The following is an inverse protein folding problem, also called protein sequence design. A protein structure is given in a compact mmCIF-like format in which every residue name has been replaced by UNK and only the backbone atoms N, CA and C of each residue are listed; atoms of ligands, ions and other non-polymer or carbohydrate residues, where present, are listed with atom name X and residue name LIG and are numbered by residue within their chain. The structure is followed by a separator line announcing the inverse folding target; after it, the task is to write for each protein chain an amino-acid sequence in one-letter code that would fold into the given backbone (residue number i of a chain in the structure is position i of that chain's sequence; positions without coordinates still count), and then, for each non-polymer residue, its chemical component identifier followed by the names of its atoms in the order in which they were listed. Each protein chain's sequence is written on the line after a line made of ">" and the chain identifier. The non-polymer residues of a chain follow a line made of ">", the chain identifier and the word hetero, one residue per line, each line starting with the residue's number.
data_IF_485517935103
#
_entry.id   IF_485517935103
#
_cell.length_a   1.000
_cell.length_b   1.000
_cell.length_c   1.000
_cell.angle_alpha   90.00
_cell.angle_beta   90.00
_cell.angle_gamma   90.00
#
_symmetry.space_group_name_H-M   'P 1'
#
loop_
_entity.id
_entity.type
_entity.pdbx_description
1 polymer ?
#
# COMPACT_ATOMS: atom_id res chain seq x y z
N UNK A 1 29.88 62.97 -10.98
CA UNK A 1 28.18 62.22 -9.94
C UNK A 1 27.94 61.34 -11.14
N UNK A 2 27.63 60.19 -10.89
CA UNK A 2 27.20 58.83 -11.84
C UNK A 2 26.21 58.81 -10.97
N UNK A 3 24.70 58.58 -11.38
CA UNK A 3 23.94 57.71 -10.85
C UNK A 3 23.58 56.69 -11.38
N UNK A 4 23.60 55.78 -10.42
CA UNK A 4 23.10 54.33 -10.18
C UNK A 4 22.12 54.15 -10.39
N UNK A 5 21.05 53.76 -11.61
CA UNK A 5 20.02 53.39 -11.53
C UNK A 5 20.20 51.46 -10.61
N UNK A 6 19.47 51.08 -9.70
CA UNK A 6 19.04 49.62 -9.19
C UNK A 6 17.94 49.75 -9.71
N UNK A 7 18.44 48.42 -10.88
CA UNK A 7 16.98 48.14 -11.45
C UNK A 7 16.80 46.52 -10.63
N UNK A 8 15.86 46.67 -9.62
CA UNK A 8 15.04 45.85 -8.91
C UNK A 8 14.03 44.71 -9.69
N UNK A 9 14.58 43.61 -10.20
CA UNK A 9 14.00 42.46 -10.65
C UNK A 9 13.21 42.06 -9.55
N UNK A 10 11.61 42.14 -9.98
CA UNK A 10 10.48 41.58 -8.87
C UNK A 10 10.30 40.22 -9.51
N UNK A 11 10.36 39.19 -8.56
CA UNK A 11 10.65 38.23 -8.59
C UNK A 11 8.79 37.85 -8.73
N UNK A 12 8.39 37.61 -9.85
CA UNK A 12 6.61 37.50 -9.86
C UNK A 12 6.80 35.60 -9.21
N UNK A 13 6.31 35.67 -8.49
CA UNK A 13 5.78 34.35 -7.41
C UNK A 13 4.65 33.52 -7.98
N UNK A 14 4.88 32.72 -9.09
CA UNK A 14 3.98 31.92 -9.73
C UNK A 14 3.14 31.10 -8.71
N UNK A 15 1.61 32.01 -8.49
CA UNK A 15 0.99 31.02 -7.26
C UNK A 15 0.63 29.60 -8.26
N UNK A 16 0.61 28.92 -7.36
CA UNK A 16 0.23 27.33 -8.29
C UNK A 16 -0.81 27.61 -8.63
N UNK A 17 -1.57 27.37 -10.29
CA UNK A 17 -2.65 27.37 -10.41
C UNK A 17 -3.16 26.09 -9.94
N UNK A 18 -4.50 26.24 -9.77
CA UNK A 18 -5.27 24.99 -9.05
C UNK A 18 -5.72 24.29 -10.63
N UNK A 19 -5.60 23.00 -10.95
CA UNK A 19 -6.24 22.21 -12.02
C UNK A 19 -7.57 22.18 -11.96
N UNK A 20 -8.65 22.65 -13.23
CA UNK A 20 -9.58 22.72 -13.22
C UNK A 20 -10.32 21.40 -12.67
N UNK A 21 -11.45 21.26 -12.12
CA UNK A 21 -12.46 20.44 -11.07
C UNK A 21 -12.58 18.90 -12.58
N UNK A 22 -12.14 17.95 -12.27
CA UNK A 22 -12.22 16.87 -12.95
C UNK A 22 -14.18 16.35 -13.69
N UNK A 23 -14.18 16.29 -14.57
CA UNK A 23 -15.72 15.78 -14.83
C UNK A 23 -15.89 14.29 -14.63
N UNK A 24 -17.35 14.18 -13.68
CA UNK A 24 -17.68 12.51 -13.73
C UNK A 24 -16.35 11.56 -14.29
N UNK A 25 -16.47 11.37 -15.35
CA UNK A 25 -15.76 10.73 -16.82
C UNK A 25 -14.73 10.34 -16.47
N UNK A 26 -13.59 11.55 -16.25
CA UNK A 26 -12.43 11.99 -16.49
C UNK A 26 -11.92 11.33 -14.78
N UNK A 27 -12.55 11.60 -14.03
CA UNK A 27 -12.41 11.37 -12.52
C UNK A 27 -12.31 9.88 -12.34
N UNK A 28 -13.47 8.84 -12.78
CA UNK A 28 -13.46 7.42 -13.13
C UNK A 28 -11.94 6.81 -14.02
N UNK A 29 -11.89 7.17 -15.13
CA UNK A 29 -10.48 7.14 -15.67
C UNK A 29 -9.44 7.47 -15.21
N UNK A 30 -9.17 8.49 -14.15
CA UNK A 30 -7.48 8.85 -13.24
C UNK A 30 -7.94 7.97 -12.04
N UNK A 31 -9.40 7.65 -11.62
CA UNK A 31 -9.10 6.71 -10.29
C UNK A 31 -8.96 5.31 -10.36
N UNK A 32 -9.18 4.90 -11.89
CA UNK A 32 -9.24 3.66 -12.17
C UNK A 32 -8.26 2.68 -11.43
N UNK A 33 -6.95 3.21 -11.18
CA UNK A 33 -5.88 2.01 -10.46
C UNK A 33 -6.29 2.48 -9.23
N UNK A 34 -6.43 2.99 -8.19
CA UNK A 34 -6.95 3.88 -6.91
C UNK A 34 -7.78 2.71 -6.40
N UNK A 35 -9.27 2.76 -7.26
CA UNK A 35 -10.27 1.81 -7.00
C UNK A 35 -10.08 0.22 -7.27
N UNK A 36 -8.96 0.03 -7.97
CA UNK A 36 -8.39 -1.26 -8.34
C UNK A 36 -7.76 -2.04 -7.03
N UNK A 37 -7.03 -0.91 -6.87
CA UNK A 37 -6.18 -1.05 -5.65
C UNK A 37 -6.92 -1.26 -4.30
N UNK A 38 -7.86 -0.43 -4.16
CA UNK A 38 -8.15 -0.83 -2.70
C UNK A 38 -9.08 -2.02 -3.00
N UNK A 39 -9.73 -2.73 -3.94
CA UNK A 39 -10.10 -3.39 -3.56
C UNK A 39 -9.44 -4.70 -3.22
N UNK A 40 -8.29 -4.71 -3.40
CA UNK A 40 -7.14 -6.09 -2.75
C UNK A 40 -6.76 -5.65 -1.59
N UNK A 41 -6.51 -4.16 -0.98
CA UNK A 41 -6.41 -3.85 0.21
C UNK A 41 -7.35 -4.05 1.04
N UNK A 42 -8.56 -3.80 0.86
CA UNK A 42 -9.47 -4.20 1.55
C UNK A 42 -9.83 -5.29 1.50
N UNK A 43 -9.32 -6.39 0.93
CA UNK A 43 -9.20 -8.15 1.38
C UNK A 43 -8.23 -8.17 2.55
N UNK A 44 -7.05 -7.60 2.41
CA UNK A 44 -5.60 -7.54 2.99
C UNK A 44 -6.80 -6.76 4.75
N UNK A 45 -7.17 -6.22 4.34
CA UNK A 45 -7.58 -5.30 6.14
C UNK A 45 -8.89 -6.15 6.25
N UNK A 46 -9.57 -6.79 5.45
CA UNK A 46 -10.34 -8.14 6.38
C UNK A 46 -9.99 -9.00 6.46
N UNK A 47 -9.27 -9.53 6.21
CA UNK A 47 -8.26 -11.17 6.59
C UNK A 47 -7.76 -10.75 7.87
N UNK A 48 -6.69 -9.55 7.77
CA UNK A 48 -6.20 -8.96 8.90
C UNK A 48 -6.48 -9.02 10.56
N UNK A 49 -7.98 -7.93 10.15
CA UNK A 49 -8.93 -7.70 11.07
C UNK A 49 -9.26 -9.01 11.62
N UNK A 50 -9.66 -10.45 11.02
CA UNK A 50 -10.11 -11.30 11.51
C UNK A 50 -9.16 -12.24 12.52
N UNK A 51 -8.00 -12.04 11.89
CA UNK A 51 -6.31 -12.67 12.60
C UNK A 51 -6.53 -11.74 13.87
N UNK A 52 -6.14 -10.44 13.69
CA UNK A 52 -6.10 -9.63 15.16
C UNK A 52 -7.37 -9.41 16.10
N UNK A 53 -8.23 -9.79 15.35
CA UNK A 53 -10.12 -9.98 16.83
C UNK A 53 -9.29 -10.86 17.21
N UNK A 54 -9.23 -11.93 16.69
CA UNK A 54 -8.92 -13.76 17.10
C UNK A 54 -7.76 -13.57 18.47
N UNK A 55 -6.51 -13.12 17.91
CA UNK A 55 -4.97 -12.86 18.24
C UNK A 55 -5.63 -11.71 19.85
N UNK A 56 -6.36 -10.71 19.62
CA UNK A 56 -6.90 -9.88 20.98
C UNK A 56 -7.32 -10.52 21.96
N UNK A 57 -8.20 -11.27 21.37
CA UNK A 57 -9.40 -11.77 22.03
C UNK A 57 -8.90 -13.31 22.58
N UNK A 58 -7.52 -13.52 22.59
CA UNK A 58 -6.52 -15.11 22.73
C UNK A 58 -7.64 -16.67 22.52
N UNK A 59 -9.19 -16.07 21.56
CA UNK A 59 -9.50 -17.35 20.95
C UNK A 59 -9.92 -16.93 18.90
N UNK A 60 -9.76 -18.27 18.93
CA UNK A 60 -10.14 -18.14 17.04
C UNK A 60 -11.63 -18.22 17.15
N UNK A 61 -12.23 -17.94 15.83
CA UNK A 61 -13.82 -17.67 15.46
C UNK A 61 -14.29 -18.98 15.74
N UNK A 62 -15.53 -18.30 16.68
CA UNK A 62 -16.55 -19.56 16.62
C UNK A 62 -16.85 -20.66 14.92
N UNK A 63 -16.81 -22.05 15.83
CA UNK A 63 -16.95 -22.98 14.53
C UNK A 63 -15.96 -23.00 13.29
N UNK A 64 -14.90 -22.45 13.98
CA UNK A 64 -13.09 -22.84 12.96
C UNK A 64 -12.24 -23.08 13.64
N UNK A 65 -12.03 -23.93 13.02
CA UNK A 65 -10.89 -25.44 13.62
C UNK A 65 -9.45 -24.76 13.41
N UNK A 66 -8.57 -25.48 14.50
CA UNK A 66 -6.95 -24.78 14.32
C UNK A 66 -6.45 -24.86 13.02
N UNK A 67 -6.61 -25.28 12.13
CA UNK A 67 -5.77 -25.95 10.63
C UNK A 67 -6.74 -25.03 9.65
N UNK A 68 -7.86 -24.63 9.32
CA UNK A 68 -8.30 -23.28 9.04
C UNK A 68 -8.06 -22.08 9.00
N UNK A 69 -8.00 -21.89 10.50
CA UNK A 69 -7.01 -20.53 11.17
C UNK A 69 -5.95 -20.24 10.82
N UNK A 70 -5.10 -21.35 11.05
CA UNK A 70 -3.52 -21.13 10.46
C UNK A 70 -3.32 -21.11 9.04
N UNK A 71 -4.25 -21.68 8.16
CA UNK A 71 -4.31 -21.69 6.71
C UNK A 71 -4.70 -20.06 6.48
N UNK A 72 -5.80 -19.86 7.21
CA UNK A 72 -5.94 -18.15 6.74
C UNK A 72 -4.79 -17.35 6.87
N UNK A 73 -4.39 -17.77 7.84
CA UNK A 73 -2.70 -16.18 8.22
C UNK A 73 -2.04 -17.06 7.11
N UNK A 74 -1.54 -18.02 6.46
CA UNK A 74 -0.68 -18.15 5.64
C UNK A 74 -1.00 -18.01 4.09
N UNK A 75 -2.33 -18.01 3.73
CA UNK A 75 -3.20 -17.42 2.72
C UNK A 75 -2.53 -15.31 2.65
N UNK A 76 -2.83 -15.25 4.06
CA UNK A 76 -2.99 -14.00 3.72
C UNK A 76 -1.37 -13.59 3.34
N UNK A 77 -0.53 -14.40 4.21
CA UNK A 77 1.04 -14.17 3.75
C UNK A 77 1.28 -14.24 2.38
N UNK A 78 0.96 -15.27 1.26
CA UNK A 78 1.41 -15.59 0.36
C UNK A 78 0.30 -14.42 -0.19
N UNK A 79 -0.71 -14.05 -0.50
CA UNK A 79 -1.35 -13.45 -0.95
C UNK A 79 -0.76 -12.12 -1.14
N UNK A 80 -0.20 -11.84 0.03
CA UNK A 80 0.14 -10.69 0.24
C UNK A 80 1.94 -10.21 -0.76
N UNK A 81 2.69 -11.17 -0.21
CA UNK A 81 3.74 -11.47 -0.99
C UNK A 81 3.33 -11.08 -2.31
N UNK A 82 2.66 -12.15 -3.20
CA UNK A 82 2.16 -12.16 -4.69
C UNK A 82 1.87 -10.63 -4.84
N UNK A 83 1.10 -10.23 -4.01
CA UNK A 83 0.54 -8.88 -4.04
C UNK A 83 1.39 -8.04 -4.59
N UNK A 84 2.56 -7.73 -3.43
CA UNK A 84 3.62 -6.73 -3.60
C UNK A 84 4.72 -6.94 -4.78
N UNK A 85 4.77 -8.23 -4.72
CA UNK A 85 5.61 -9.17 -6.39
C UNK A 85 5.28 -8.66 -7.78
N UNK A 86 4.25 -8.50 -7.74
CA UNK A 86 3.36 -7.85 -9.29
C UNK A 86 3.54 -6.39 -9.33
N UNK A 87 3.66 -5.33 -7.65
CA UNK A 87 3.89 -4.45 -7.93
C UNK A 87 5.05 -3.44 -8.36
N UNK A 88 5.73 -4.62 -8.06
CA UNK A 88 7.50 -4.27 -7.70
C UNK A 88 8.13 -4.25 -9.39
N UNK A 89 7.41 -5.83 -10.32
CA UNK A 89 7.68 -5.72 -10.85
C UNK A 89 6.99 -5.71 -12.49
N UNK A 90 5.56 -5.11 -11.94
CA UNK A 90 4.90 -4.99 -13.17
C UNK A 90 4.17 -3.35 -13.35
N UNK A 91 4.30 -3.03 -12.34
CA UNK A 91 3.18 -1.62 -11.46
C UNK A 91 4.26 -0.55 -10.98
N UNK A 92 4.89 -0.43 -10.11
CA UNK A 92 5.85 0.75 -9.71
C UNK A 92 6.85 1.02 -10.78
N UNK A 93 7.68 -0.18 -12.07
CA UNK A 93 8.04 0.63 -12.93
C UNK A 93 7.79 1.73 -14.07
N UNK A 94 6.50 1.05 -13.94
CA UNK A 94 5.47 2.15 -15.01
C UNK A 94 5.26 3.72 -14.57
N UNK A 95 4.91 3.43 -13.23
CA UNK A 95 4.65 4.48 -12.60
C UNK A 95 5.51 5.67 -12.68
N UNK A 96 6.81 5.14 -11.86
CA UNK A 96 8.24 5.62 -11.97
C UNK A 96 8.73 6.41 -13.11
N UNK A 97 8.06 6.53 -14.15
CA UNK A 97 8.61 6.95 -15.34
C UNK A 97 8.74 8.59 -15.05
N UNK A 98 7.34 8.52 -14.53
CA UNK A 98 6.27 10.29 -14.00
C UNK A 98 6.32 10.61 -12.60
N UNK A 99 6.15 9.00 -11.72
CA UNK A 99 5.63 9.51 -10.47
C UNK A 99 6.80 9.70 -9.39
N UNK A 100 7.45 10.38 -8.99
CA UNK A 100 8.55 10.27 -8.33
C UNK A 100 8.04 9.11 -6.76
N UNK A 101 7.31 9.11 -6.51
CA UNK A 101 6.83 8.64 -5.06
C UNK A 101 6.42 7.18 -5.45
N UNK A 102 6.97 6.32 -6.90
CA UNK A 102 7.27 4.86 -6.96
C UNK A 102 8.40 4.71 -7.38
N UNK A 103 9.52 5.82 -7.59
CA UNK A 103 10.40 5.12 -7.54
C UNK A 103 11.33 4.52 -6.48
N UNK A 104 12.56 3.37 -7.11
CA UNK A 104 13.55 2.95 -6.34
C UNK A 104 13.92 4.12 -4.64
N UNK A 105 14.27 3.17 -3.63
CA UNK A 105 14.68 4.04 -2.42
C UNK A 105 13.42 5.46 -1.85
N UNK A 106 12.53 5.20 -2.49
CA UNK A 106 11.47 5.95 -1.85
C UNK A 106 10.86 5.20 -0.68
N UNK A 107 9.14 5.96 -0.17
CA UNK A 107 8.60 5.38 0.62
C UNK A 107 7.61 3.92 0.92
N UNK A 108 6.99 4.47 -0.60
CA UNK A 108 6.57 2.96 -0.84
C UNK A 108 7.24 1.49 -1.01
N UNK A 109 8.44 1.29 -1.53
CA UNK A 109 9.37 0.52 -1.56
C UNK A 109 10.10 0.50 0.07
N UNK A 110 10.15 1.37 0.53
CA UNK A 110 10.63 0.74 2.24
C UNK A 110 9.83 0.54 2.84
N UNK A 111 8.50 1.23 2.60
CA UNK A 111 7.17 -0.04 3.85
C UNK A 111 7.46 -1.22 2.97
N UNK A 112 7.15 -1.53 2.02
CA UNK A 112 7.40 -2.65 1.39
C UNK A 112 8.76 -4.13 2.19
N UNK A 113 9.32 -3.44 2.18
CA UNK A 113 10.66 -4.07 2.86
C UNK A 113 10.39 -4.11 4.38
N UNK A 114 9.76 -3.40 4.83
CA UNK A 114 9.41 -3.46 6.54
C UNK A 114 8.42 -4.55 6.98
N UNK A 115 7.11 -4.27 5.75
CA UNK A 115 6.36 -5.77 5.91
C UNK A 115 6.78 -7.24 5.36
N UNK A 116 7.21 -7.14 4.67
CA UNK A 116 7.72 -8.07 4.01
C UNK A 116 8.91 -9.09 5.18
N UNK A 117 9.55 -8.23 6.41
CA UNK A 117 10.56 -8.80 7.34
C UNK A 117 9.73 -8.80 8.43
N UNK A 118 8.67 -8.27 8.78
CA UNK A 118 7.51 -8.84 9.92
C UNK A 118 6.86 -9.76 9.22
N UNK A 119 5.79 -9.72 7.94
CA UNK A 119 5.63 -10.96 7.40
C UNK A 119 6.39 -12.15 7.43
N UNK A 120 7.40 -12.44 7.04
CA UNK A 120 8.41 -13.47 7.30
C UNK A 120 8.41 -14.06 8.40
N UNK A 121 8.29 -13.45 9.57
CA UNK A 121 8.60 -13.95 11.18
C UNK A 121 7.18 -13.99 11.18
N UNK A 122 5.74 -13.75 11.06
CA UNK A 122 4.52 -14.14 11.05
C UNK A 122 4.41 -15.63 10.33
N UNK A 123 5.18 -15.48 9.13
CA UNK A 123 4.51 -17.01 8.21
C UNK A 123 4.90 -17.92 8.61
N UNK A 124 6.45 -18.16 9.06
CA UNK A 124 7.39 -18.63 10.01
C UNK A 124 6.56 -18.85 11.68
N UNK A 125 6.17 -18.39 12.18
CA UNK A 125 5.56 -18.59 12.98
C UNK A 125 4.40 -19.54 12.87
N UNK A 126 3.63 -19.03 11.94
CA UNK A 126 2.29 -20.19 11.58
C UNK A 126 2.10 -21.50 10.74
N UNK A 127 3.85 -21.75 9.82
CA UNK A 127 4.30 -22.80 9.28
C UNK A 127 4.80 -23.92 10.74
N UNK A 128 5.70 -22.84 11.43
CA UNK A 128 5.62 -24.10 12.76
C UNK A 128 4.35 -24.87 13.53
N UNK A 129 3.40 -23.63 13.76
CA UNK A 129 2.16 -24.23 14.53
C UNK A 129 1.53 -25.02 13.07
N UNK A 130 1.80 -24.95 11.95
CA UNK A 130 0.92 -25.52 11.08
C UNK A 130 1.91 -27.67 10.75
N UNK A 131 3.00 -27.95 10.90
CA UNK A 131 3.62 -28.74 10.85
C UNK A 131 3.88 -29.26 12.70
N UNK A 132 3.21 -28.69 13.61
CA UNK A 132 2.96 -28.98 14.58
C UNK A 132 4.53 -29.04 15.70
N UNK A 133 5.50 -28.47 15.27
CA UNK A 133 6.39 -28.08 15.64
C UNK A 133 6.15 -26.84 17.01
N UNK A 134 5.34 -26.32 17.02
CA UNK A 134 4.69 -25.03 17.68
C UNK A 134 3.42 -25.15 17.99
N UNK A 135 3.07 -24.78 19.52
CA UNK A 135 1.98 -24.69 19.66
C UNK A 135 1.39 -23.14 19.60
N UNK A 136 -0.13 -23.26 18.68
CA UNK A 136 -0.86 -21.90 18.65
C UNK A 136 -0.84 -20.84 19.69
N UNK A 137 -0.30 -19.67 19.85
CA UNK A 137 -0.71 -19.02 21.05
C UNK A 137 -1.24 -17.62 20.59
N UNK A 138 -2.00 -16.90 20.95
CA UNK A 138 -2.90 -15.72 20.06
C UNK A 138 -2.19 -14.51 20.54
N UNK A 139 -1.52 -14.83 21.87
CA UNK A 139 -0.07 -13.51 22.39
C UNK A 139 0.68 -13.36 21.52
N UNK A 140 1.33 -14.30 21.22
CA UNK A 140 2.68 -14.47 20.29
C UNK A 140 1.88 -14.21 18.93
N UNK A 141 0.68 -14.60 18.23
CA UNK A 141 0.42 -14.08 17.23
C UNK A 141 -0.15 -13.07 17.07
N UNK A 142 -0.35 -11.87 17.67
CA UNK A 142 -0.94 -11.15 18.22
C UNK A 142 0.53 -10.02 18.19
N UNK A 143 1.88 -10.31 18.85
CA UNK A 143 3.10 -9.57 18.94
C UNK A 143 3.65 -9.80 17.79
N UNK A 144 3.22 -10.71 16.96
CA UNK A 144 4.04 -10.83 15.26
C UNK A 144 3.05 -9.17 14.72
N UNK A 145 2.28 -9.89 14.11
CA UNK A 145 1.44 -8.95 13.89
C UNK A 145 1.74 -7.72 14.57
N UNK A 146 2.05 -6.85 15.73
CA UNK A 146 2.21 -5.92 16.15
C UNK A 146 3.39 -5.24 15.25
N UNK A 147 3.86 -6.10 15.18
CA UNK A 147 5.70 -5.67 14.62
C UNK A 147 5.85 -5.04 13.18
N UNK A 148 4.41 -5.34 12.37
CA UNK A 148 4.29 -4.36 11.40
C UNK A 148 3.27 -3.89 11.00
N UNK A 149 1.97 -4.28 11.39
CA UNK A 149 0.39 -3.82 11.01
C UNK A 149 0.70 -2.07 11.34
N UNK A 150 1.38 -1.39 11.51
CA UNK A 150 1.24 0.27 11.62
C UNK A 150 1.97 0.42 9.94
N UNK A 151 2.87 -0.27 9.94
CA UNK A 151 3.31 -0.11 8.64
C UNK A 151 2.74 -0.38 6.80
N UNK A 152 2.26 -1.79 7.53
CA UNK A 152 0.96 -2.05 6.36
C UNK A 152 0.05 -1.39 6.54
N UNK A 153 -0.75 -0.65 7.28
CA UNK A 153 -1.91 -0.10 7.22
C UNK A 153 -2.00 1.19 6.92
N UNK A 154 -0.54 1.76 7.25
CA UNK A 154 0.18 3.40 6.32
C UNK A 154 0.18 2.82 4.98
N UNK A 155 1.18 1.64 5.09
CA UNK A 155 1.30 1.29 2.74
C UNK A 155 0.12 1.49 2.46
N UNK A 156 -1.06 0.66 2.59
CA UNK A 156 -2.60 0.65 1.99
C UNK A 156 -2.93 1.62 1.87
N UNK A 157 -3.10 2.71 2.60
CA UNK A 157 -3.57 3.89 2.70
C UNK A 157 -2.80 4.80 1.81
N UNK A 158 -1.53 4.95 1.86
CA UNK A 158 -0.51 6.05 0.96
C UNK A 158 -0.58 5.74 -0.41
N UNK A 159 -0.80 4.15 -0.51
CA UNK A 159 -0.47 3.54 -2.56
C UNK A 159 -2.23 4.38 -2.72
N UNK A 160 -3.13 4.18 -2.56
CA UNK A 160 -4.11 4.33 -2.89
C UNK A 160 -4.16 5.63 -3.14
N UNK A 161 -3.92 6.62 -2.51
CA UNK A 161 -3.83 8.24 -2.28
C UNK A 161 -3.08 8.44 -3.52
N UNK A 162 -1.71 7.50 -3.68
CA UNK A 162 -0.88 8.08 -4.65
C UNK A 162 -1.63 7.67 -5.76
N UNK A 163 -2.09 6.67 -5.83
CA UNK A 163 -3.15 6.43 -7.12
C UNK A 163 -4.49 6.86 -7.40
N UNK A 164 -5.07 8.22 -6.66
CA UNK A 164 -5.99 8.98 -6.74
C UNK A 164 -5.93 9.71 -8.10
N UNK A 165 -7.41 10.01 -8.60
CA UNK A 165 -7.42 10.69 -9.46
C UNK A 165 -6.98 12.42 -9.64
N UNK A 166 -6.66 12.82 -8.39
CA UNK A 166 -5.91 14.09 -8.39
C UNK A 166 -4.89 14.18 -8.34
N UNK A 167 -4.16 12.69 -8.18
CA UNK A 167 -2.86 12.78 -7.93
C UNK A 167 -2.36 12.08 -9.20
N UNK A 168 -2.79 11.29 -9.99
CA UNK A 168 -3.20 10.46 -10.95
C UNK A 168 -2.80 11.89 -12.43
N UNK A 169 -3.72 13.00 -12.36
CA UNK A 169 -3.82 13.80 -13.67
C UNK A 169 -2.81 14.57 -13.53
N UNK A 170 -1.89 14.87 -12.61
CA UNK A 170 -0.87 15.26 -12.88
C UNK A 170 0.41 15.12 -13.58
N UNK A 171 0.29 13.37 -13.63
CA UNK A 171 1.43 12.86 -14.43
C UNK A 171 1.14 12.52 -15.69
N UNK A 172 -0.48 11.86 -15.90
CA UNK A 172 -0.79 11.14 -17.00
C UNK A 172 -1.90 11.81 -17.85
N UNK A 173 -1.84 11.02 -18.75
CA UNK A 173 -2.90 11.66 -19.53
C UNK A 173 -4.52 10.31 -19.63
N UNK A 174 -5.20 10.64 -19.87
CA UNK A 174 -6.81 9.71 -20.27
C UNK A 174 -5.82 8.85 -21.05
N UNK A 175 -5.20 8.93 -21.79
CA UNK A 175 -5.23 8.13 -23.15
C UNK A 175 -4.64 6.95 -22.58
N UNK A 176 -2.97 7.48 -21.52
CA UNK A 176 -2.44 6.51 -21.02
C UNK A 176 -2.73 5.76 -19.80
N UNK A 177 -3.86 6.45 -18.71
CA UNK A 177 -4.20 5.94 -18.04
C UNK A 177 -5.19 4.47 -18.67
N UNK A 178 -5.83 4.63 -20.04
CA UNK A 178 -6.30 3.01 -20.14
C UNK A 178 -5.75 1.96 -20.67
N UNK A 179 -4.34 2.59 -20.57
CA UNK A 179 -3.17 1.22 -20.79
C UNK A 179 -2.32 1.08 -19.64
N UNK A 180 -2.91 1.55 -18.91
CA UNK A 180 -2.19 0.87 -17.38
C UNK A 180 -1.85 -0.37 -16.84
N UNK A 181 -1.05 -1.17 -16.38
CA UNK A 181 -0.76 -2.58 -16.13
C UNK A 181 -1.85 -2.60 -14.41
N UNK A 182 -2.78 -3.75 -14.39
CA UNK A 182 -3.97 -3.95 -13.71
C UNK A 182 -3.92 -4.89 -13.36
#
# INVERSE_FOLDING_TARGET
>A
MANVQENAKASVATTPQSLPKLSPSEFRIYNSMADHMDLFHNRFRQTWNALYTAASRGQRPEGMSMKQFVNGGLQFCEHLHLHHTIEEMHIFPVLARKMPAFRKELELLTQHKQIHAGLDQFQAYLEACASGERELRMTELKALMDRFGTVLWTHLDDEVEQLGAENMRKYWTPAEMRTMPM
#
